data_IF_536262229782
#
_entry.id   IF_536262229782
#
_cell.length_a   1.000
_cell.length_b   1.000
_cell.length_c   1.000
_cell.angle_alpha   90.00
_cell.angle_beta   90.00
_cell.angle_gamma   90.00
#
_symmetry.space_group_name_H-M   'P 1'
#
loop_
_entity.id
_entity.type
_entity.pdbx_description
1 polymer ?
#
# COMPACT_ATOMS: atom_id res chain seq x y z
N UNK A 1 17.01 -7.89 9.27
CA UNK A 1 17.55 -6.90 8.27
C UNK A 1 17.27 -6.78 6.97
N UNK A 2 17.45 -7.80 6.33
CA UNK A 2 17.60 -8.02 4.82
C UNK A 2 16.42 -8.16 4.26
N UNK A 3 15.53 -8.94 4.80
CA UNK A 3 14.18 -9.00 4.61
C UNK A 3 13.69 -7.82 3.98
N UNK A 4 13.36 -6.91 5.00
CA UNK A 4 12.71 -5.58 5.56
C UNK A 4 13.13 -5.01 4.18
N UNK A 5 15.01 -4.78 4.18
CA UNK A 5 15.25 -3.90 3.01
C UNK A 5 14.75 -4.53 1.40
N UNK A 6 14.80 -5.84 1.53
CA UNK A 6 14.00 -6.50 -0.07
C UNK A 6 12.93 -5.97 0.07
N UNK A 7 12.02 -6.05 0.66
CA UNK A 7 10.60 -6.19 0.89
C UNK A 7 9.99 -4.19 0.67
N UNK A 8 10.97 -3.18 1.60
CA UNK A 8 11.25 -1.67 1.09
C UNK A 8 11.34 -1.73 -0.72
N UNK A 9 12.29 -2.48 -1.11
CA UNK A 9 13.04 -1.98 -2.33
C UNK A 9 11.53 -2.40 -3.38
N UNK A 10 10.80 -3.54 -3.59
CA UNK A 10 9.75 -3.93 -4.10
C UNK A 10 8.01 -3.19 -3.78
N UNK A 11 8.29 -2.72 -2.44
CA UNK A 11 7.26 -1.78 -2.32
C UNK A 11 7.39 -0.98 -3.16
N UNK A 12 8.86 0.05 -2.60
CA UNK A 12 9.03 1.61 -4.00
C UNK A 12 9.69 1.23 -5.12
N UNK A 13 9.40 -0.61 -6.06
CA UNK A 13 9.32 -0.48 -7.52
C UNK A 13 7.50 -0.48 -7.31
N UNK A 14 6.61 -1.24 -6.60
CA UNK A 14 5.38 -1.47 -6.85
C UNK A 14 4.67 -0.69 -6.57
N UNK A 15 5.00 0.85 -5.31
CA UNK A 15 4.10 1.40 -5.39
C UNK A 15 5.00 3.10 -5.98
N UNK A 16 5.76 3.18 -6.74
CA UNK A 16 6.17 3.97 -7.33
C UNK A 16 6.03 5.53 -7.15
N UNK A 17 6.17 6.21 -5.57
CA UNK A 17 5.61 7.20 -5.15
C UNK A 17 4.22 7.53 -5.09
N UNK A 18 3.20 6.10 -5.71
CA UNK A 18 2.20 6.37 -6.00
C UNK A 18 1.25 7.35 -5.29
N UNK A 19 1.31 7.74 -4.05
CA UNK A 19 0.96 8.34 -3.05
C UNK A 19 1.04 10.17 -4.11
N UNK A 20 2.34 10.07 -3.88
CA UNK A 20 2.70 11.70 -4.46
C UNK A 20 2.05 11.99 -6.11
N UNK A 21 2.22 11.05 -7.10
CA UNK A 21 1.69 11.31 -8.19
C UNK A 21 0.30 11.24 -7.95
N UNK A 22 -0.84 10.28 -7.17
CA UNK A 22 -1.88 10.46 -7.18
C UNK A 22 -1.90 12.15 -6.94
N UNK A 23 -2.01 12.40 -5.75
CA UNK A 23 -2.21 13.67 -4.85
C UNK A 23 -1.93 14.83 -5.95
N UNK A 24 -0.84 14.67 -6.77
CA UNK A 24 -0.35 15.68 -7.82
C UNK A 24 -1.78 15.84 -8.81
N UNK A 25 -1.99 14.90 -9.50
CA UNK A 25 -3.06 14.64 -10.36
C UNK A 25 -4.25 15.06 -10.18
N UNK A 26 -4.57 14.56 -8.57
CA UNK A 26 -6.35 14.78 -8.38
C UNK A 26 -6.16 15.99 -7.88
N UNK A 27 -4.86 17.15 -7.76
CA UNK A 27 -4.88 18.64 -6.84
C UNK A 27 -4.68 19.35 -8.60
N UNK A 28 -4.59 18.37 -9.74
CA UNK A 28 -4.55 19.14 -10.85
C UNK A 28 -6.13 19.28 -11.79
N UNK A 29 -6.16 18.30 -11.35
CA UNK A 29 -7.71 17.92 -11.39
C UNK A 29 -8.85 18.80 -10.66
N UNK A 30 -8.46 19.39 -9.73
CA UNK A 30 -9.50 19.98 -8.67
C UNK A 30 -9.24 21.51 -8.89
N UNK A 31 -8.14 21.87 -9.93
CA UNK A 31 -7.83 23.11 -10.30
C UNK A 31 -8.69 23.26 -11.77
N UNK A 32 -9.31 22.09 -12.21
CA UNK A 32 -10.29 22.28 -13.37
C UNK A 32 -11.69 23.26 -13.24
N UNK A 33 -12.12 23.86 -13.76
CA UNK A 33 -13.84 23.86 -13.12
C UNK A 33 -14.98 23.15 -13.94
N UNK A 34 -14.36 21.78 -14.74
CA UNK A 34 -15.28 20.39 -14.66
C UNK A 34 -14.19 19.44 -14.75
N UNK A 35 -13.70 19.49 -13.69
CA UNK A 35 -12.49 18.42 -13.12
C UNK A 35 -13.43 16.92 -12.47
N UNK A 36 -12.78 15.73 -12.50
CA UNK A 36 -13.42 14.62 -12.06
C UNK A 36 -12.58 14.04 -11.35
N UNK A 37 -11.88 14.55 -9.87
CA UNK A 37 -10.94 14.09 -9.05
C UNK A 37 -11.08 12.22 -8.96
N UNK A 38 -12.18 11.82 -8.77
CA UNK A 38 -12.49 10.55 -8.33
C UNK A 38 -12.33 9.61 -9.76
N UNK A 39 -11.98 10.38 -11.19
CA UNK A 39 -12.00 9.47 -11.89
C UNK A 39 -10.48 9.45 -12.01
N UNK A 40 -9.79 10.64 -12.19
CA UNK A 40 -8.09 10.85 -11.73
C UNK A 40 -7.79 9.37 -10.96
N UNK A 41 -8.42 9.44 -9.61
CA UNK A 41 -7.93 8.26 -8.67
C UNK A 41 -8.21 6.97 -9.00
N UNK A 42 -9.50 6.74 -9.88
CA UNK A 42 -9.88 5.38 -9.94
C UNK A 42 -8.63 4.43 -11.18
N UNK A 43 -8.02 5.92 -12.24
CA UNK A 43 -7.12 5.56 -13.26
C UNK A 43 -5.94 5.06 -12.38
N UNK A 44 -5.09 6.21 -10.92
CA UNK A 44 -4.23 6.38 -10.69
C UNK A 44 -4.02 4.44 -10.00
N UNK A 45 -5.11 4.42 -8.74
CA UNK A 45 -4.98 2.99 -8.64
C UNK A 45 -5.44 1.53 -9.95
N UNK A 46 -5.62 1.53 -10.79
CA UNK A 46 -5.63 0.73 -11.79
C UNK A 46 -4.46 0.64 -12.37
N UNK A 47 -3.39 1.87 -12.42
CA UNK A 47 -2.34 1.79 -12.93
C UNK A 47 -1.24 1.13 -11.84
N UNK A 48 -1.00 1.37 -11.01
CA UNK A 48 -0.88 1.27 -9.68
C UNK A 48 -1.15 -0.17 -9.19
N UNK A 49 -1.98 -1.01 -9.01
CA UNK A 49 -2.39 -2.23 -9.26
C UNK A 49 -2.22 -3.19 -10.68
N UNK A 50 -1.83 -2.58 -11.89
CA UNK A 50 -1.60 -3.35 -12.97
C UNK A 50 0.34 -3.42 -12.83
N UNK A 51 1.00 -2.86 -12.07
CA UNK A 51 2.69 -2.35 -11.63
C UNK A 51 2.69 -3.52 -10.36
N UNK A 52 2.00 -3.26 -9.50
CA UNK A 52 2.04 -3.96 -8.19
C UNK A 52 2.06 -5.54 -8.67
N UNK A 53 0.80 -5.86 -9.42
CA UNK A 53 0.51 -7.25 -9.16
C UNK A 53 1.30 -8.09 -10.44
N UNK A 54 2.17 -7.98 -11.17
CA UNK A 54 3.20 -8.59 -11.41
C UNK A 54 4.39 -8.75 -10.35
N UNK A 55 4.88 -7.41 -9.69
CA UNK A 55 5.97 -7.42 -8.77
C UNK A 55 5.48 -8.52 -8.00
N UNK A 56 3.97 -8.69 -7.59
CA UNK A 56 3.78 -9.28 -6.20
C UNK A 56 3.88 -11.02 -6.74
N UNK A 57 3.38 -11.04 -8.08
CA UNK A 57 3.68 -12.47 -8.56
C UNK A 57 5.18 -13.07 -8.88
N UNK A 58 5.98 -11.92 -9.23
CA UNK A 58 7.47 -12.38 -9.26
C UNK A 58 7.84 -12.76 -8.08
N UNK A 59 7.58 -11.68 -7.13
CA UNK A 59 8.47 -12.12 -5.64
C UNK A 59 7.54 -13.42 -5.22
N UNK A 60 6.53 -13.69 -5.51
CA UNK A 60 5.92 -15.34 -4.86
C UNK A 60 6.04 -16.73 -5.39
N UNK A 61 6.93 -16.17 -6.63
CA UNK A 61 7.72 -17.52 -7.31
C UNK A 61 8.71 -17.36 -6.81
N UNK A 62 9.63 -16.66 -6.93
CA UNK A 62 10.85 -16.31 -6.46
C UNK A 62 11.47 -16.50 -5.11
N UNK A 63 9.93 -16.79 -3.87
CA UNK A 63 9.92 -16.61 -2.95
C UNK A 63 10.99 -17.72 -2.15
N UNK A 64 10.71 -18.85 -2.62
CA UNK A 64 11.47 -20.18 -2.14
C UNK A 64 12.96 -19.95 -2.43
N UNK A 65 13.47 -19.64 -3.61
CA UNK A 65 14.93 -19.31 -3.79
C UNK A 65 15.31 -17.90 -2.97
N UNK A 66 14.96 -16.93 -2.93
CA UNK A 66 14.95 -16.02 -1.63
C UNK A 66 15.36 -16.47 -0.64
N UNK A 67 13.91 -17.07 -0.07
CA UNK A 67 14.49 -17.42 1.27
C UNK A 67 15.75 -18.30 1.53
N UNK A 68 15.77 -19.08 0.79
CA UNK A 68 16.94 -20.48 0.76
C UNK A 68 18.51 -19.37 0.52
N UNK A 69 18.41 -18.35 -0.52
CA UNK A 69 19.96 -17.73 -0.85
C UNK A 69 19.85 -16.62 0.71
N UNK A 70 19.18 -16.05 1.21
CA UNK A 70 18.91 -14.93 1.56
C UNK A 70 18.95 -14.92 3.01
N UNK A 71 17.54 -15.74 3.16
CA UNK A 71 17.12 -16.22 4.68
C UNK A 71 17.84 -17.34 5.71
N UNK A 72 18.11 -18.43 4.45
CA UNK A 72 18.82 -19.55 4.85
C UNK A 72 17.76 -20.30 6.37
N UNK A 73 16.41 -20.22 5.75
CA UNK A 73 15.55 -20.87 6.50
C UNK A 73 14.55 -21.10 5.09
N UNK A 74 13.92 -22.27 5.02
CA UNK A 74 12.76 -22.37 4.52
C UNK A 74 11.26 -22.23 5.11
N UNK A 75 11.36 -22.28 6.50
CA UNK A 75 9.99 -21.73 6.87
C UNK A 75 9.85 -19.71 6.88
N UNK A 76 10.63 -19.22 6.77
CA UNK A 76 10.89 -17.54 6.13
C UNK A 76 10.16 -17.79 4.91
N UNK A 77 9.71 -18.72 4.08
CA UNK A 77 9.01 -18.18 2.60
C UNK A 77 7.90 -18.13 2.87
N UNK A 78 6.98 -18.36 3.94
CA UNK A 78 5.44 -17.79 4.08
C UNK A 78 5.74 -16.67 4.26
N UNK A 79 6.49 -16.02 5.52
CA UNK A 79 6.52 -14.53 5.57
C UNK A 79 6.64 -13.88 4.45
N UNK A 80 7.50 -14.40 3.37
CA UNK A 80 7.81 -13.52 2.28
C UNK A 80 6.71 -13.70 1.13
N UNK A 81 5.84 -14.94 1.29
CA UNK A 81 4.76 -14.22 0.30
C UNK A 81 3.55 -13.66 0.58
N UNK A 82 3.37 -13.48 2.35
CA UNK A 82 2.32 -13.07 3.05
C UNK A 82 3.06 -11.60 2.95
N UNK A 83 4.20 -10.93 2.64
CA UNK A 83 4.90 -9.50 2.54
C UNK A 83 4.80 -9.26 1.11
N UNK A 84 4.81 -10.58 0.06
CA UNK A 84 4.46 -9.82 -1.53
C UNK A 84 2.87 -9.77 -1.47
N UNK A 85 2.05 -10.35 -0.92
CA UNK A 85 0.36 -9.61 -1.13
C UNK A 85 0.27 -8.46 -0.53
N UNK A 86 0.83 -7.81 0.51
CA UNK A 86 0.65 -6.71 1.34
C UNK A 86 0.81 -5.70 0.27
N UNK A 87 1.54 -5.75 -1.31
CA UNK A 87 2.41 -4.76 -1.81
C UNK A 87 1.01 -4.10 -2.64
N UNK A 88 0.08 -4.53 -3.56
CA UNK A 88 -1.36 -4.40 -3.53
C UNK A 88 -2.12 -3.12 -3.28
N UNK A 89 -2.19 -4.04 -1.85
CA UNK A 89 -2.65 -3.20 -0.63
C UNK A 89 -2.29 -2.18 0.11
N UNK A 90 -0.64 -2.27 0.09
CA UNK A 90 -0.26 -0.87 0.19
C UNK A 90 0.14 0.23 -0.70
N UNK A 91 0.14 -0.06 -2.18
CA UNK A 91 -0.10 0.76 -3.62
C UNK A 91 -1.73 1.47 -3.59
N UNK A 92 -2.55 0.69 -2.91
CA UNK A 92 -3.69 1.11 -3.14
C UNK A 92 -3.85 2.23 -1.80
N UNK A 93 -3.66 1.83 -0.67
CA UNK A 93 -3.63 2.72 0.29
C UNK A 93 -2.85 4.01 0.09
N UNK A 94 -1.46 3.87 -0.56
CA UNK A 94 -0.74 4.96 -1.00
C UNK A 94 -2.00 5.84 -1.95
N UNK A 95 -2.29 5.66 -3.15
CA UNK A 95 -3.08 6.33 -3.99
C UNK A 95 -4.63 7.00 -3.23
N UNK A 96 -5.28 6.29 -2.15
CA UNK A 96 -6.19 6.97 -1.42
C UNK A 96 -5.03 8.23 -0.34
N UNK A 97 -4.27 7.77 0.26
CA UNK A 97 -3.52 8.61 1.10
C UNK A 97 -3.64 10.33 0.08
N UNK A 98 -2.78 9.68 -0.89
CA UNK A 98 -2.57 11.18 -2.16
C UNK A 98 -3.98 11.95 -2.36
N UNK A 99 -4.92 10.88 -2.34
CA UNK A 99 -6.28 11.64 -2.96
C UNK A 99 -6.97 12.71 -1.73
N UNK A 100 -6.81 11.99 -0.59
CA UNK A 100 -6.74 13.00 0.66
C UNK A 100 -6.43 13.89 0.81
N UNK A 101 -4.74 13.79 0.59
CA UNK A 101 -3.81 15.08 0.73
C UNK A 101 -4.41 16.17 -0.19
N UNK A 102 -4.47 15.79 -1.55
CA UNK A 102 -4.61 16.59 -3.15
C UNK A 102 -6.35 17.51 -2.36
N UNK A 103 -7.33 16.96 -1.13
CA UNK A 103 -8.53 17.32 -0.92
C UNK A 103 -8.23 18.27 0.08
N UNK A 104 -6.93 18.58 1.04
CA UNK A 104 -6.78 19.11 1.74
C UNK A 104 -7.20 18.78 2.95
N UNK A 105 -6.89 17.37 3.41
CA UNK A 105 -7.78 16.27 3.98
C UNK A 105 -6.38 15.50 4.93
N UNK A 106 -5.53 16.49 5.05
CA UNK A 106 -4.07 16.05 5.57
C UNK A 106 -4.79 14.88 6.85
N UNK A 107 -5.35 15.80 7.32
CA UNK A 107 -5.50 15.25 9.44
C UNK A 107 -6.19 13.70 8.97
N UNK A 108 -6.93 13.26 8.13
CA UNK A 108 -7.50 12.22 8.04
C UNK A 108 -6.40 11.14 7.55
N UNK A 109 -5.26 11.21 7.07
CA UNK A 109 -4.30 10.57 6.50
C UNK A 109 -3.19 10.64 7.76
N UNK A 110 -2.82 11.36 8.50
CA UNK A 110 -2.47 11.19 9.49
C UNK A 110 -2.79 10.26 11.01
N UNK A 111 -3.93 10.99 11.05
CA UNK A 111 -4.74 9.99 11.70
C UNK A 111 -4.69 8.91 11.44
N UNK A 112 -5.16 8.55 10.54
CA UNK A 112 -4.68 6.85 9.85
C UNK A 112 -3.74 6.11 9.83
N UNK A 113 -2.14 7.17 9.83
CA UNK A 113 -1.02 6.50 10.26
C UNK A 113 -0.57 5.99 11.60
N UNK A 114 -1.09 7.30 12.38
CA UNK A 114 -1.13 7.16 13.76
C UNK A 114 -1.53 5.52 14.38
N UNK A 115 -3.19 5.58 13.90
CA UNK A 115 -4.28 4.53 14.22
C UNK A 115 -3.19 3.18 13.78
N UNK A 116 -2.52 3.11 12.58
CA UNK A 116 -1.95 2.02 11.96
C UNK A 116 -1.04 1.82 12.73
N UNK A 117 0.02 2.55 12.90
CA UNK A 117 1.11 1.95 14.05
C UNK A 117 1.06 1.90 15.37
N UNK A 118 -0.07 2.22 16.16
CA UNK A 118 -0.49 2.20 17.23
C UNK A 118 -0.63 0.33 17.19
N UNK A 119 -1.80 0.23 16.01
CA UNK A 119 -2.26 -0.97 16.05
C UNK A 119 -0.91 -2.30 15.35
N UNK A 120 -0.29 -1.76 14.97
CA UNK A 120 1.01 -2.79 14.18
C UNK A 120 1.97 -2.96 15.86
N UNK A 121 2.47 -2.08 16.32
CA UNK A 121 2.87 -2.06 17.57
C UNK A 121 1.88 -2.88 18.47
N UNK A 122 0.46 -3.13 19.06
CA UNK A 122 -0.18 -3.23 20.25
C UNK A 122 -0.34 -5.15 19.64
N UNK A 123 -0.74 -5.13 18.07
CA UNK A 123 -0.95 -7.11 18.10
C UNK A 123 0.69 -7.30 17.87
N UNK A 124 2.20 -6.47 17.63
CA UNK A 124 2.94 -7.67 17.65
C UNK A 124 3.44 -7.69 19.38
N UNK A 125 3.21 -6.82 20.05
CA UNK A 125 3.47 -6.58 21.59
C UNK A 125 2.87 -7.69 21.96
N UNK A 126 1.22 -7.95 21.80
CA UNK A 126 0.33 -8.98 22.43
C UNK A 126 0.93 -9.93 21.88
N UNK A 127 1.06 -10.91 20.69
CA UNK A 127 1.25 -11.65 20.12
C UNK A 127 2.89 -12.56 20.81
N UNK A 128 3.80 -11.13 20.99
CA UNK A 128 4.92 -11.55 21.79
C UNK A 128 4.25 -11.98 23.58
N UNK A 129 4.08 -11.30 23.74
CA UNK A 129 3.42 -11.46 25.17
C UNK A 129 2.55 -12.93 25.57
N UNK A 130 1.64 -12.85 24.28
CA UNK A 130 0.93 -14.43 24.56
C UNK A 130 1.71 -15.62 24.26
N UNK A 131 2.95 -15.46 23.10
CA UNK A 131 3.47 -16.84 22.75
C UNK A 131 4.70 -17.17 24.06
N UNK A 132 5.15 -16.06 24.68
CA UNK A 132 6.73 -16.27 25.16
C UNK A 132 7.76 -16.95 24.50
N UNK A 133 7.41 -16.89 23.36
CA UNK A 133 8.76 -17.44 22.79
C UNK A 133 9.16 -16.37 21.71
N UNK A 134 11.07 -16.75 21.59
CA UNK A 134 11.40 -15.29 21.40
C UNK A 134 12.60 -16.19 20.04
N UNK A 135 11.79 -17.02 19.25
CA UNK A 135 12.66 -17.40 18.49
C UNK A 135 12.44 -16.65 17.15
N UNK A 136 13.87 -16.28 16.54
CA UNK A 136 13.98 -15.38 15.24
C UNK A 136 12.47 -15.76 14.18
N UNK A 137 12.77 -16.92 14.22
CA UNK A 137 11.37 -17.14 12.38
C UNK A 137 9.81 -16.77 13.02
N UNK A 138 9.59 -17.15 14.39
CA UNK A 138 8.46 -17.16 15.09
C UNK A 138 8.25 -15.49 15.31
N UNK A 139 8.87 -14.40 15.47
CA UNK A 139 9.26 -13.24 15.68
C UNK A 139 8.44 -12.41 14.20
N UNK A 140 9.37 -12.78 13.46
CA UNK A 140 9.50 -12.59 12.05
C UNK A 140 8.11 -12.82 11.30
N UNK A 141 7.74 -14.02 11.35
CA UNK A 141 6.27 -13.79 11.23
C UNK A 141 5.11 -12.65 11.72
N UNK A 142 5.43 -12.91 12.82
CA UNK A 142 4.35 -12.03 14.07
C UNK A 142 4.16 -10.87 13.74
N UNK A 143 6.14 -10.16 13.29
CA UNK A 143 5.83 -9.12 12.48
C UNK A 143 5.17 -8.61 11.31
N UNK A 144 5.46 -9.43 10.18
CA UNK A 144 4.93 -9.69 9.40
C UNK A 144 2.99 -9.72 9.08
N UNK A 145 2.55 -10.56 10.02
CA UNK A 145 1.01 -10.81 10.69
C UNK A 145 0.70 -8.78 11.16
N UNK A 146 1.38 -8.55 11.90
CA UNK A 146 0.87 -7.40 12.16
C UNK A 146 0.97 -6.14 11.27
N UNK A 147 1.70 -6.18 10.60
CA UNK A 147 1.80 -5.37 9.48
C UNK A 147 0.90 -5.46 8.40
N UNK A 148 0.30 -6.66 8.42
CA UNK A 148 -0.88 -7.25 7.27
C UNK A 148 -1.62 -6.57 7.82
N UNK A 149 -2.05 -6.85 8.66
CA UNK A 149 -3.23 -6.16 9.59
C UNK A 149 -3.06 -4.79 9.82
N UNK A 150 -2.37 -4.02 9.89
CA UNK A 150 -2.37 -2.79 10.07
C UNK A 150 -2.69 -2.32 8.67
N UNK A 151 -2.53 -2.68 7.71
CA UNK A 151 -2.07 -2.44 6.20
C UNK A 151 -3.95 -2.27 5.84
N UNK A 152 -4.38 -3.60 5.70
CA UNK A 152 -5.56 -3.97 5.51
C UNK A 152 -6.41 -3.18 6.32
N UNK A 153 -6.59 -2.76 7.82
CA UNK A 153 -6.86 -1.57 8.64
C UNK A 153 -6.87 -0.62 8.15
N UNK A 154 -5.92 0.28 7.28
CA UNK A 154 -5.68 1.22 6.60
C UNK A 154 -6.19 1.48 5.71
N UNK A 155 -6.35 0.45 4.33
CA UNK A 155 -6.51 0.23 3.16
C UNK A 155 -8.56 -0.21 3.36
N UNK A 156 -8.88 -0.48 4.19
CA UNK A 156 -10.55 -0.54 4.47
C UNK A 156 -10.72 0.90 4.98
N UNK A 157 -10.45 1.58 6.03
CA UNK A 157 -10.94 2.73 6.30
C UNK A 157 -10.71 3.84 5.46
N UNK A 158 -9.77 3.83 5.11
CA UNK A 158 -9.43 5.04 3.67
C UNK A 158 -10.46 4.62 2.60
N UNK A 159 -10.62 3.36 1.97
CA UNK A 159 -11.83 2.66 1.09
C UNK A 159 -13.21 3.49 1.67
N UNK A 160 -13.43 3.09 2.55
CA UNK A 160 -14.77 3.55 3.52
C UNK A 160 -15.33 4.85 3.42
N UNK A 161 -14.00 5.73 4.02
CA UNK A 161 -14.07 7.14 4.21
C UNK A 161 -13.77 7.69 2.51
N UNK A 162 -13.29 7.51 1.45
CA UNK A 162 -13.37 7.55 0.36
C UNK A 162 -14.73 7.49 -0.19
N UNK A 163 -15.47 6.13 -0.19
CA UNK A 163 -17.24 6.37 -0.53
C UNK A 163 -17.98 7.12 -0.05
N UNK A 164 -17.81 7.38 1.30
CA UNK A 164 -18.37 8.42 1.96
C UNK A 164 -18.51 9.98 1.72
N UNK A 165 -16.86 10.29 1.50
CA UNK A 165 -16.85 11.85 1.19
C UNK A 165 -16.68 11.57 0.04
N UNK A 166 -16.50 11.18 -0.98
CA UNK A 166 -16.67 11.33 -2.43
C UNK A 166 -17.28 12.56 -3.33
N UNK A 167 -16.51 13.25 -3.56
CA UNK A 167 -17.39 14.52 -4.69
C UNK A 167 -18.02 13.67 -5.74
N UNK A 168 -19.34 14.44 -6.08
CA UNK A 168 -19.82 14.17 -7.01
C UNK A 168 -19.53 14.53 -8.16
N UNK A 169 -18.93 13.62 -9.49
CA UNK A 169 -18.19 13.60 -10.93
C UNK A 169 -19.86 14.77 -11.86
N UNK A 170 -18.86 15.69 -12.30
CA UNK A 170 -19.38 16.48 -13.06
C UNK A 170 -19.03 16.81 -14.35
N UNK A 171 -18.57 15.44 -15.08
CA UNK A 171 -18.11 15.75 -16.37
C UNK A 171 -17.41 14.08 -17.18
N UNK A 172 -17.37 14.43 -18.05
CA UNK A 172 -16.63 13.18 -19.25
C UNK A 172 -15.31 13.81 -19.82
N UNK A 173 -14.53 12.99 -19.30
CA UNK A 173 -12.88 12.77 -19.48
C UNK A 173 -12.34 12.49 -20.49
N UNK A 174 -11.54 12.36 -20.86
CA UNK A 174 -10.89 11.80 -22.37
C UNK A 174 -9.49 10.77 -22.18
N UNK A 175 -9.44 10.01 -22.89
CA UNK A 175 -8.46 9.16 -22.80
C UNK A 175 -6.48 9.68 -22.50
N UNK A 176 -6.57 10.91 -22.57
CA UNK A 176 -5.45 11.24 -22.49
C UNK A 176 -4.38 11.52 -21.07
N UNK A 177 -5.55 10.95 -20.07
CA UNK A 177 -4.75 11.19 -19.17
C UNK A 177 -3.86 9.57 -18.65
N UNK A 178 -4.25 8.30 -19.15
CA UNK A 178 -3.31 7.41 -19.16
C UNK A 178 -1.83 7.62 -20.15
N UNK A 179 -2.11 8.74 -20.73
CA UNK A 179 -0.26 8.67 -21.56
C UNK A 179 0.13 9.88 -20.69
N UNK A 180 -0.94 10.58 -19.81
CA UNK A 180 0.41 11.60 -18.99
C UNK A 180 0.70 10.62 -17.78
N UNK A 181 0.25 9.61 -17.28
CA UNK A 181 1.17 8.53 -16.39
C UNK A 181 1.99 8.18 -16.73
N UNK A 182 2.09 7.91 -18.29
CA UNK A 182 3.35 6.96 -18.83
C UNK A 182 4.70 7.87 -18.50
N UNK A 183 4.52 9.18 -19.05
CA UNK A 183 5.28 10.56 -19.17
C UNK A 183 6.54 10.64 -17.79
N UNK A 184 5.94 10.38 -16.52
CA UNK A 184 6.35 10.34 -15.51
C UNK A 184 7.29 9.35 -14.83
#
# INVERSE_FOLDING_TARGET
>A
ALAGSFFNLAAMVAGGNAMLCASRFVSEELGKPCGCPARVLRHGISFCMMLSLPVTAGVCIFAQPLSQQFLQSDSMAHAVRLMALLLPLGSLSACLKGYFNAVCRVTVTAACDVVEFLLRAGILTGLLLWRGDTRPEQVCTDLVCSMACGTLFTAVTLTVLYFQKREPCGGTCSLSLWLSLIHI
#
